data_IF_613626612097
#
_entry.id   IF_613626612097
#
_cell.length_a   1.000
_cell.length_b   1.000
_cell.length_c   1.000
_cell.angle_alpha   90.00
_cell.angle_beta   90.00
_cell.angle_gamma   90.00
#
_symmetry.space_group_name_H-M   'P 1'
#
loop_
_entity.id
_entity.type
_entity.pdbx_description
1 polymer ?
#
# COMPACT_ATOMS: atom_id res chain seq x y z
N UNK A 1 10.58 25.64 50.31
CA UNK A 1 9.75 25.64 49.65
C UNK A 1 9.51 25.62 47.85
N UNK A 2 10.85 26.79 47.52
CA UNK A 2 11.17 26.83 46.51
C UNK A 2 10.87 25.15 44.89
N UNK A 3 11.83 24.36 45.65
CA UNK A 3 12.84 23.11 45.19
C UNK A 3 11.30 22.18 44.58
N UNK A 4 10.52 22.15 45.74
CA UNK A 4 9.01 21.24 45.40
C UNK A 4 8.02 21.95 44.22
N UNK A 5 8.14 23.21 44.20
CA UNK A 5 7.37 24.11 42.52
C UNK A 5 8.23 23.13 41.29
N UNK A 6 9.53 23.69 41.55
CA UNK A 6 10.15 23.26 40.32
C UNK A 6 10.29 21.71 39.84
N UNK A 7 10.07 20.59 40.67
CA UNK A 7 10.16 19.36 40.83
C UNK A 7 8.58 19.15 39.66
N UNK A 8 7.55 19.84 40.28
CA UNK A 8 6.40 19.60 39.39
C UNK A 8 6.06 20.62 38.69
N UNK A 9 6.88 21.52 38.34
CA UNK A 9 6.63 21.97 36.98
C UNK A 9 7.59 20.73 35.96
N UNK A 10 8.64 20.51 36.20
CA UNK A 10 9.27 19.23 35.28
C UNK A 10 8.77 18.30 35.34
N UNK A 11 7.94 17.56 36.78
CA UNK A 11 6.76 16.54 35.89
C UNK A 11 6.08 16.76 34.95
N UNK A 12 5.34 18.37 35.27
CA UNK A 12 4.13 18.54 34.14
C UNK A 12 4.72 18.48 32.95
N UNK A 13 5.89 19.84 32.90
CA UNK A 13 6.59 19.59 31.40
C UNK A 13 6.85 18.11 30.62
N UNK A 14 7.17 16.90 31.26
CA UNK A 14 7.42 15.51 30.88
C UNK A 14 6.23 14.96 30.28
N UNK A 15 4.91 15.07 31.20
CA UNK A 15 3.90 14.84 31.21
C UNK A 15 2.82 15.35 29.91
N UNK A 16 3.57 16.56 29.57
CA UNK A 16 3.05 17.36 28.35
C UNK A 16 3.75 17.03 27.12
N UNK A 17 4.75 16.95 27.20
CA UNK A 17 5.91 16.18 26.18
C UNK A 17 5.59 14.65 25.77
N UNK A 18 4.95 13.95 26.89
CA UNK A 18 4.77 12.43 26.21
C UNK A 18 3.22 12.55 25.68
N UNK A 19 2.47 13.95 26.50
CA UNK A 19 1.37 14.11 25.42
C UNK A 19 1.23 14.07 24.27
N UNK A 20 2.51 15.08 23.81
CA UNK A 20 1.98 15.50 22.32
C UNK A 20 2.94 14.27 21.75
N UNK A 21 3.68 13.58 21.99
CA UNK A 21 3.95 12.46 21.43
C UNK A 21 3.20 11.38 20.82
N UNK A 22 2.76 11.07 21.82
CA UNK A 22 1.50 9.98 21.44
C UNK A 22 0.33 10.77 20.92
N UNK A 23 0.12 12.06 20.87
CA UNK A 23 -0.85 12.79 19.80
C UNK A 23 -0.13 12.92 18.47
N UNK A 24 1.08 12.81 18.12
CA UNK A 24 1.73 12.90 17.07
C UNK A 24 2.10 11.75 16.51
N UNK A 25 2.01 10.38 16.87
CA UNK A 25 2.01 8.75 16.84
C UNK A 25 1.27 8.73 15.97
N UNK A 26 -0.35 8.78 16.80
CA UNK A 26 -1.55 8.74 16.35
C UNK A 26 -2.01 9.58 15.48
N UNK A 27 -1.76 10.71 15.20
CA UNK A 27 -1.95 11.83 13.80
C UNK A 27 -0.83 10.92 12.81
N UNK A 28 0.23 10.60 12.88
CA UNK A 28 0.60 10.09 12.11
C UNK A 28 -0.05 8.47 11.56
N UNK A 29 -0.21 8.00 11.96
CA UNK A 29 -0.86 6.53 11.81
C UNK A 29 -2.66 6.78 10.71
N UNK A 30 -3.01 7.94 11.22
CA UNK A 30 -3.96 8.83 10.39
C UNK A 30 -3.90 9.00 8.70
N UNK A 31 -2.71 9.36 8.88
CA UNK A 31 -2.26 10.56 7.71
C UNK A 31 -2.15 8.83 6.55
N UNK A 32 -2.85 8.59 5.38
CA UNK A 32 -2.54 7.80 4.74
C UNK A 32 -1.19 7.74 4.16
N UNK A 33 -0.97 6.46 4.25
CA UNK A 33 0.31 6.35 3.76
C UNK A 33 0.44 6.35 1.92
N UNK A 34 1.74 7.85 1.47
CA UNK A 34 1.37 8.53 0.35
C UNK A 34 1.60 7.53 -0.51
N UNK A 35 0.49 6.50 -1.30
CA UNK A 35 1.04 5.56 -2.43
C UNK A 35 0.42 4.27 -2.11
N UNK A 36 -0.44 4.40 -1.21
CA UNK A 36 -1.43 3.17 -1.28
C UNK A 36 -0.75 1.83 -1.84
N UNK A 37 0.36 1.55 -1.47
CA UNK A 37 0.88 0.15 -1.75
C UNK A 37 0.25 -0.85 -0.48
N UNK A 38 0.12 -2.16 -1.56
CA UNK A 38 -0.31 -3.45 -1.38
C UNK A 38 0.69 -4.22 -1.88
N UNK A 39 0.96 -5.11 -0.36
CA UNK A 39 2.34 -6.73 -0.38
C UNK A 39 1.43 -7.21 -0.85
N UNK A 40 1.88 -8.56 -1.54
CA UNK A 40 1.19 -9.45 -1.92
C UNK A 40 2.68 -11.07 -2.26
N UNK A 41 2.48 -11.79 -1.67
CA UNK A 41 3.10 -13.30 -2.49
C UNK A 41 2.96 -13.71 -3.22
N UNK A 42 3.51 -13.81 -4.34
CA UNK A 42 3.57 -14.66 -5.33
C UNK A 42 3.08 -16.76 -5.24
N UNK A 43 2.00 -16.76 -5.09
CA UNK A 43 1.89 -18.44 -4.74
C UNK A 43 2.07 -19.19 -6.57
N UNK A 44 1.48 -18.32 -7.42
CA UNK A 44 1.56 -19.63 -8.39
C UNK A 44 2.34 -18.98 -9.53
N UNK A 45 3.15 -19.84 -10.76
CA UNK A 45 3.88 -20.25 -11.21
C UNK A 45 3.62 -19.20 -12.69
N UNK A 46 2.70 -18.84 -13.11
CA UNK A 46 2.07 -18.01 -14.14
C UNK A 46 2.98 -17.31 -14.80
N UNK A 47 3.66 -16.61 -14.00
CA UNK A 47 4.94 -15.23 -14.69
C UNK A 47 6.07 -15.57 -14.58
N UNK A 48 6.07 -17.09 -14.53
CA UNK A 48 7.46 -17.57 -14.70
C UNK A 48 8.26 -16.95 -16.19
N UNK A 49 9.39 -16.50 -16.21
CA UNK A 49 10.73 -16.28 -14.98
C UNK A 49 10.27 -14.92 -14.73
N UNK A 50 9.41 -13.66 -14.59
CA UNK A 50 9.44 -12.45 -14.54
C UNK A 50 9.05 -12.38 -13.28
N UNK A 51 8.04 -13.18 -12.77
CA UNK A 51 8.24 -13.13 -11.05
C UNK A 51 7.93 -14.68 -11.02
N UNK A 52 9.26 -15.34 -9.63
CA UNK A 52 9.22 -16.39 -9.15
C UNK A 52 8.40 -16.68 -7.71
N UNK A 53 7.88 -18.17 -7.87
CA UNK A 53 7.27 -18.04 -6.68
C UNK A 53 8.11 -18.27 -5.82
N UNK A 54 7.08 -17.60 -4.47
CA UNK A 54 7.85 -17.33 -2.90
C UNK A 54 7.78 -15.58 -3.19
N UNK A 55 8.04 -14.94 -4.04
CA UNK A 55 8.65 -13.11 -4.17
C UNK A 55 7.65 -12.66 -3.87
N UNK A 56 8.01 -11.32 -3.03
CA UNK A 56 7.24 -10.68 -2.47
C UNK A 56 6.94 -9.27 -3.19
N UNK A 57 6.00 -8.98 -4.20
CA UNK A 57 5.59 -8.02 -4.84
C UNK A 57 5.00 -6.64 -4.04
N UNK A 58 5.30 -5.30 -4.45
CA UNK A 58 4.77 -4.27 -3.87
C UNK A 58 3.61 -3.74 -5.15
N UNK A 59 2.31 -3.35 -4.80
CA UNK A 59 1.84 -3.05 -6.09
C UNK A 59 1.41 -1.63 -5.82
N UNK A 60 1.31 -1.07 -6.37
CA UNK A 60 0.42 0.55 -6.37
C UNK A 60 -0.83 0.69 -6.91
N UNK A 61 -1.72 1.50 -7.17
CA UNK A 61 -2.37 1.63 -8.11
C UNK A 61 -2.20 2.70 -8.91
N UNK A 62 -2.24 2.16 -10.26
CA UNK A 62 -2.08 3.75 -11.50
C UNK A 62 -3.86 4.48 -11.85
N UNK A 63 -3.65 5.28 -12.09
CA UNK A 63 -4.90 6.10 -13.34
C UNK A 63 -4.76 5.44 -14.42
N UNK A 64 -3.57 5.25 -15.40
CA UNK A 64 -3.40 4.64 -16.13
C UNK A 64 -2.26 3.53 -16.68
N UNK A 65 -2.85 2.49 -17.30
CA UNK A 65 -1.95 1.01 -17.57
C UNK A 65 -1.26 1.33 -19.09
N UNK A 66 -0.53 0.92 -18.83
CA UNK A 66 0.29 0.86 -20.44
C UNK A 66 0.34 -1.09 -20.90
N UNK A 67 0.91 -1.05 -22.55
CA UNK A 67 1.17 -2.28 -22.62
C UNK A 67 3.03 -3.01 -22.20
N UNK A 68 2.97 -4.08 -21.57
CA UNK A 68 3.52 -4.42 -20.61
C UNK A 68 3.57 -4.74 -19.14
N UNK A 69 2.81 -3.61 -18.82
CA UNK A 69 2.69 -3.66 -17.69
C UNK A 69 2.02 -4.99 -16.36
N UNK A 70 2.51 -4.94 -15.70
CA UNK A 70 2.70 -6.46 -14.78
C UNK A 70 1.30 -5.58 -13.75
N UNK A 71 -0.07 -6.06 -13.94
CA UNK A 71 -0.84 -5.58 -13.24
C UNK A 71 -2.04 -7.01 -12.27
N UNK A 72 -1.84 -6.09 -10.84
CA UNK A 72 -2.72 -7.25 -10.21
C UNK A 72 -3.69 -6.79 -10.10
N UNK A 73 -5.21 -7.89 -10.30
CA UNK A 73 -6.46 -7.39 -10.54
C UNK A 73 -7.08 -8.71 -9.59
N UNK A 74 -8.20 -8.48 -9.41
CA UNK A 74 -9.50 -9.53 -8.38
C UNK A 74 -10.32 -9.99 -10.05
N UNK A 75 -10.25 -11.16 -9.77
CA UNK A 75 -10.67 -12.11 -10.79
C UNK A 75 -12.37 -11.61 -10.77
N UNK A 76 -13.53 -11.79 -11.50
CA UNK A 76 -14.56 -11.41 -12.10
C UNK A 76 -15.42 -12.65 -11.21
N UNK A 77 -14.90 -14.28 -11.39
CA UNK A 77 -15.01 -15.24 -11.14
C UNK A 77 -15.29 -15.63 -9.85
N UNK A 78 -14.26 -14.86 -8.43
CA UNK A 78 -13.87 -14.90 -7.47
C UNK A 78 -13.38 -13.29 -7.00
N UNK A 79 -14.03 -12.75 -6.29
CA UNK A 79 -13.46 -11.77 -5.61
C UNK A 79 -12.21 -11.49 -4.57
N UNK A 80 -12.47 -12.60 -4.16
CA UNK A 80 -11.31 -13.30 -2.94
C UNK A 80 -9.86 -13.56 -3.88
N UNK A 81 -10.03 -13.76 -5.16
CA UNK A 81 -8.45 -14.58 -5.65
C UNK A 81 -8.27 -13.06 -6.55
N UNK A 82 -6.94 -12.89 -6.75
CA UNK A 82 -6.18 -11.97 -7.21
C UNK A 82 -5.20 -12.26 -7.74
N UNK A 83 -4.88 -12.15 -9.02
CA UNK A 83 -4.43 -13.03 -9.85
C UNK A 83 -3.10 -11.41 -10.33
N UNK A 84 -1.92 -12.04 -10.88
CA UNK A 84 -1.43 -10.85 -11.84
C UNK A 84 -0.61 -11.70 -12.86
N UNK A 85 -1.05 -10.84 -13.92
CA UNK A 85 -0.65 -11.08 -15.36
C UNK A 85 -0.23 -9.82 -15.84
N UNK A 86 0.53 -10.00 -16.84
CA UNK A 86 1.50 -8.86 -17.81
C UNK A 86 -0.04 -8.53 -19.04
N UNK A 87 0.00 -7.14 -19.27
CA UNK A 87 -0.83 -6.12 -20.53
C UNK A 87 -0.15 -6.66 -21.95
N UNK A 88 -1.10 -6.99 -22.60
CA UNK A 88 -0.28 -7.65 -23.59
C UNK A 88 -1.49 -6.60 -25.05
N UNK A 89 -2.32 -6.46 -24.62
CA UNK A 89 -3.20 -5.70 -25.29
C UNK A 89 -3.95 -4.70 -24.70
N UNK A 90 -3.73 -3.49 -24.85
CA UNK A 90 -4.91 -2.48 -24.89
C UNK A 90 -5.77 -1.68 -26.01
N UNK A 91 -7.18 -1.96 -25.98
CA UNK A 91 -8.23 -1.50 -27.18
C UNK A 91 -9.15 -0.45 -26.33
N UNK A 92 -8.49 0.55 -27.21
CA UNK A 92 -9.87 2.04 -26.69
C UNK A 92 -10.96 2.30 -28.04
N UNK A 93 -11.92 1.46 -27.88
CA UNK A 93 -12.61 1.34 -28.82
C UNK A 93 -14.00 1.40 -28.21
N UNK A 94 -14.87 2.43 -28.62
CA UNK A 94 -15.93 2.97 -27.75
C UNK A 94 -15.91 2.98 -26.74
N UNK A 95 -15.80 4.26 -26.12
CA UNK A 95 -15.82 4.70 -24.60
C UNK A 95 -14.93 3.79 -23.16
N UNK A 96 -14.68 2.26 -23.79
CA UNK A 96 -13.72 2.19 -22.72
C UNK A 96 -12.88 1.48 -22.92
N UNK A 97 -11.52 1.39 -22.01
CA UNK A 97 -10.48 0.69 -22.27
C UNK A 97 -10.50 -0.11 -21.80
N UNK A 98 -10.71 -1.75 -22.65
CA UNK A 98 -10.08 -2.76 -22.60
C UNK A 98 -8.60 -3.39 -22.34
N UNK A 99 -8.83 -3.91 -21.24
CA UNK A 99 -7.17 -4.76 -21.12
C UNK A 99 -7.06 -6.19 -21.60
N UNK A 100 -6.23 -6.50 -22.67
CA UNK A 100 -5.96 -8.05 -22.56
C UNK A 100 -4.68 -7.97 -21.90
N UNK A 101 -4.85 -9.78 -20.72
CA UNK A 101 -3.75 -9.91 -19.60
C UNK A 101 -3.42 -11.35 -20.23
N UNK A 102 -1.96 -11.48 -20.60
CA UNK A 102 -1.56 -12.78 -20.41
C UNK A 102 -0.80 -13.39 -18.99
N UNK A 103 -1.00 -14.23 -18.11
CA UNK A 103 -0.16 -15.20 -17.11
C UNK A 103 0.92 -15.25 -17.88
#
# INVERSE_FOLDING_TARGET
>A
MQTLAKIFNIFYKILTVLLIAIILTIATSLIPLPGNYRIYSVVSGSMEPALHVGSIVFVRPLSDYQIGDIVTFKTPKDPKNTVTHRLTAKDTSKDQIIYSTKG
#
